data_IF_635703698982
#
_entry.id   IF_635703698982
#
_cell.length_a   1.000
_cell.length_b   1.000
_cell.length_c   1.000
_cell.angle_alpha   90.00
_cell.angle_beta   90.00
_cell.angle_gamma   90.00
#
_symmetry.space_group_name_H-M   'P 1'
#
loop_
_entity.id
_entity.type
_entity.pdbx_description
1 polymer ?
#
# COMPACT_ATOMS: atom_id res chain seq x y z
N UNK A 1 4.07 23.67 -18.32
CA UNK A 1 4.97 23.36 -18.59
C UNK A 1 4.87 22.47 -17.49
N UNK A 2 4.61 21.11 -17.75
CA UNK A 2 4.70 19.67 -17.31
C UNK A 2 6.31 19.58 -16.82
N UNK A 3 6.60 19.80 -15.86
CA UNK A 3 7.66 19.57 -14.96
C UNK A 3 7.64 18.21 -14.96
N UNK A 4 8.47 17.26 -15.53
CA UNK A 4 8.43 15.84 -15.58
C UNK A 4 9.15 15.40 -14.17
N UNK A 5 8.39 15.01 -13.50
CA UNK A 5 8.78 14.31 -12.04
C UNK A 5 9.32 13.21 -12.38
N UNK A 6 10.57 13.21 -12.26
CA UNK A 6 11.38 11.95 -12.49
C UNK A 6 11.68 11.55 -10.78
N UNK A 7 10.85 10.59 -10.69
CA UNK A 7 11.24 10.11 -9.61
C UNK A 7 12.71 8.89 -9.98
N UNK A 8 13.77 9.22 -9.02
CA UNK A 8 14.98 7.98 -9.39
C UNK A 8 14.28 6.74 -8.62
N UNK A 9 13.55 5.51 -10.05
CA UNK A 9 14.13 4.26 -9.65
C UNK A 9 14.75 3.84 -8.38
N UNK A 10 15.97 4.15 -7.74
CA UNK A 10 16.44 3.65 -7.16
C UNK A 10 16.02 4.19 -5.88
N UNK A 11 14.73 5.24 -5.40
CA UNK A 11 14.25 5.29 -4.33
C UNK A 11 13.02 4.31 -4.18
N UNK A 12 12.95 3.88 -4.77
CA UNK A 12 11.87 2.85 -4.35
C UNK A 12 12.51 1.56 -3.68
N UNK A 13 11.72 1.39 -2.25
CA UNK A 13 12.14 0.15 -1.79
C UNK A 13 11.77 -1.45 -2.71
N UNK A 14 13.46 -1.85 -2.66
CA UNK A 14 12.94 -3.02 -3.56
C UNK A 14 12.27 -3.83 -3.72
N UNK A 15 11.42 -4.41 -2.48
CA UNK A 15 10.43 -4.98 -2.29
C UNK A 15 8.98 -4.35 -2.87
N UNK A 16 8.93 -3.38 -3.34
CA UNK A 16 7.62 -2.69 -4.24
C UNK A 16 8.05 -3.18 -5.52
N UNK A 17 9.08 -3.41 -6.20
CA UNK A 17 9.64 -3.58 -6.91
C UNK A 17 9.52 -5.64 -7.45
N UNK A 18 9.75 -5.84 -6.16
CA UNK A 18 9.87 -7.44 -6.35
C UNK A 18 9.18 -8.27 -5.59
N UNK A 19 7.83 -7.72 -4.73
CA UNK A 19 6.69 -8.83 -4.17
C UNK A 19 5.68 -9.30 -5.43
N UNK A 20 5.43 -10.45 -5.29
CA UNK A 20 4.63 -10.61 -5.77
C UNK A 20 3.16 -9.96 -5.60
N UNK A 21 2.20 -10.19 -6.65
CA UNK A 21 1.30 -10.09 -6.96
C UNK A 21 0.29 -10.58 -5.40
N UNK A 22 -1.11 -9.81 -4.81
CA UNK A 22 -1.61 -10.38 -3.72
C UNK A 22 -2.05 -9.24 -2.94
N UNK A 23 -2.50 -8.99 -1.52
CA UNK A 23 -3.20 -7.76 -1.19
C UNK A 23 -2.18 -6.83 -0.49
N UNK A 24 -2.17 -5.69 -0.78
CA UNK A 24 -1.55 -4.50 -0.59
C UNK A 24 -2.50 -3.54 0.28
N UNK A 25 -1.60 -3.12 1.23
CA UNK A 25 -2.46 -1.95 1.94
C UNK A 25 -1.83 -0.47 2.11
N UNK A 26 -2.34 0.42 2.32
CA UNK A 26 -1.95 1.92 2.92
C UNK A 26 -2.12 2.29 4.35
N UNK A 27 -1.76 2.20 4.70
CA UNK A 27 -1.75 2.91 6.19
C UNK A 27 -1.50 4.36 6.36
N UNK A 28 -2.54 5.14 6.92
CA UNK A 28 -2.25 6.36 7.10
C UNK A 28 -2.35 6.70 8.72
N UNK A 29 -1.08 7.53 8.99
CA UNK A 29 -1.20 7.48 10.40
C UNK A 29 -1.69 9.24 10.42
N UNK A 30 -2.67 9.67 11.03
CA UNK A 30 -2.80 11.33 11.22
C UNK A 30 -2.64 11.62 12.69
N UNK A 31 -2.59 12.74 12.43
CA UNK A 31 -1.99 13.64 13.95
C UNK A 31 -3.14 13.67 14.89
N UNK A 32 -3.37 13.14 16.04
CA UNK A 32 -3.70 13.28 17.29
C UNK A 32 -4.16 14.29 18.15
N UNK A 33 -5.33 15.01 18.01
CA UNK A 33 -4.89 16.36 19.10
C UNK A 33 -4.52 16.08 20.29
N UNK A 34 -4.65 14.92 21.11
CA UNK A 34 -4.60 14.73 22.68
C UNK A 34 -3.05 13.99 22.95
N UNK A 35 -2.52 13.13 21.86
CA UNK A 35 -1.32 12.72 22.26
C UNK A 35 -0.20 13.13 21.48
N UNK A 36 -0.14 14.23 20.13
CA UNK A 36 0.92 14.92 19.56
C UNK A 36 1.06 16.44 19.50
N UNK A 37 2.44 16.53 19.17
CA UNK A 37 2.81 17.96 19.08
C UNK A 37 2.28 18.31 17.80
N UNK A 38 1.15 19.00 17.54
CA UNK A 38 0.45 19.53 16.22
C UNK A 38 1.38 20.39 15.78
N UNK A 39 1.01 20.17 13.87
CA UNK A 39 2.40 20.99 13.05
C UNK A 39 1.62 22.20 13.07
N UNK A 40 1.89 23.53 12.55
CA UNK A 40 1.91 25.05 12.41
C UNK A 40 1.26 24.83 11.04
N UNK A 41 -0.32 25.33 12.17
CA UNK A 41 -1.18 26.19 11.32
C UNK A 41 -2.38 24.80 11.36
N UNK A 42 -2.21 23.59 11.75
CA UNK A 42 -3.54 22.73 12.22
C UNK A 42 -4.50 23.37 12.62
N UNK A 43 -5.73 23.10 11.76
CA UNK A 43 -7.28 23.25 12.59
C UNK A 43 -7.86 21.83 12.08
N UNK A 44 -9.20 21.36 12.84
CA UNK A 44 -9.78 20.73 12.88
C UNK A 44 -11.10 20.18 11.72
N UNK A 45 -11.08 21.78 11.48
CA UNK A 45 -11.91 21.41 9.83
C UNK A 45 -10.81 21.01 8.70
N UNK A 46 -10.16 21.55 8.52
CA UNK A 46 -9.05 21.69 7.32
C UNK A 46 -8.31 20.27 7.76
N UNK A 47 -7.89 19.57 8.73
CA UNK A 47 -7.97 18.45 8.46
C UNK A 47 -8.63 17.56 8.18
N UNK A 48 -10.17 17.65 8.50
CA UNK A 48 -11.54 16.89 7.77
C UNK A 48 -11.48 16.68 6.91
N UNK A 49 -11.45 18.00 6.22
CA UNK A 49 -11.49 18.32 4.66
C UNK A 49 -10.15 17.53 3.77
N UNK A 50 -8.96 17.75 4.02
CA UNK A 50 -7.69 16.94 3.85
C UNK A 50 -8.12 15.62 3.63
N UNK A 51 -8.35 15.26 4.88
CA UNK A 51 -8.58 13.90 4.99
C UNK A 51 -9.63 13.10 4.11
N UNK A 52 -10.69 13.99 4.07
CA UNK A 52 -12.21 13.25 3.24
C UNK A 52 -11.67 12.97 1.54
N UNK A 53 -10.74 14.25 1.20
CA UNK A 53 -9.88 14.46 0.03
C UNK A 53 -8.97 13.03 -0.08
N UNK A 54 -8.28 12.94 0.47
CA UNK A 54 -7.32 11.65 0.65
C UNK A 54 -8.41 10.28 0.54
N UNK A 55 -9.09 10.20 1.56
CA UNK A 55 -10.36 9.27 1.47
C UNK A 55 -10.88 8.82 0.00
N UNK A 56 -11.49 10.03 -0.10
CA UNK A 56 -11.91 9.85 -1.60
C UNK A 56 -11.53 9.59 -2.77
N UNK A 57 -10.38 9.61 -2.62
CA UNK A 57 -9.28 9.36 -4.12
C UNK A 57 -8.60 8.12 -3.86
N UNK A 58 -8.65 7.35 -2.52
CA UNK A 58 -8.01 6.05 -2.51
C UNK A 58 -9.07 4.99 -2.55
N UNK A 59 -10.34 5.67 -2.11
CA UNK A 59 -11.69 4.74 -2.77
C UNK A 59 -11.77 4.58 -3.83
N UNK A 60 -11.81 5.52 -5.12
CA UNK A 60 -11.94 5.50 -6.01
C UNK A 60 -10.60 5.18 -7.13
N UNK A 61 -9.56 4.75 -6.22
CA UNK A 61 -8.55 3.96 -6.57
C UNK A 61 -8.50 2.60 -6.71
N UNK A 62 -9.61 2.01 -5.84
CA UNK A 62 -10.49 0.79 -5.93
C UNK A 62 -9.50 -0.01 -4.57
N UNK A 63 -9.59 0.91 -3.22
CA UNK A 63 -8.81 0.63 -2.22
C UNK A 63 -9.85 0.62 -1.32
N UNK A 64 -10.53 -0.54 -0.42
CA UNK A 64 -11.62 -0.72 0.38
C UNK A 64 -10.67 -0.08 1.99
N UNK A 65 -11.50 0.47 2.44
CA UNK A 65 -11.23 1.04 4.01
C UNK A 65 -11.79 -0.06 4.97
N UNK A 66 -11.11 -0.52 5.69
CA UNK A 66 -10.97 -1.55 7.07
C UNK A 66 -11.29 -1.21 8.51
N UNK A 67 -10.70 -0.26 8.58
CA UNK A 67 -10.80 0.87 9.91
C UNK A 67 -10.30 0.61 11.24
N UNK A 68 -9.45 0.90 11.75
CA UNK A 68 -9.33 1.43 13.05
C UNK A 68 -9.11 2.46 13.83
N UNK A 69 -9.26 3.31 14.93
CA UNK A 69 -9.57 4.65 15.17
C UNK A 69 -8.49 5.66 15.33
N UNK A 70 -6.92 5.12 15.48
CA UNK A 70 -5.78 5.81 15.16
C UNK A 70 -4.81 5.57 13.73
N UNK A 71 -5.26 5.48 13.13
CA UNK A 71 -4.80 4.44 11.84
C UNK A 71 -5.94 4.49 10.72
N UNK A 72 -5.91 4.97 9.82
CA UNK A 72 -6.85 4.89 8.03
C UNK A 72 -6.12 3.44 7.47
N UNK A 73 -6.53 2.40 7.76
CA UNK A 73 -6.18 1.48 6.74
C UNK A 73 -7.20 1.10 5.46
N UNK A 74 -6.42 1.33 4.28
CA UNK A 74 -7.08 1.00 3.06
C UNK A 74 -6.04 -0.57 2.23
N UNK A 75 -6.87 -1.21 1.89
CA UNK A 75 -6.71 -2.27 1.40
C UNK A 75 -6.98 -3.07 -0.26
N UNK A 76 -5.98 -3.78 -1.18
CA UNK A 76 -7.11 -3.32 -2.41
C UNK A 76 -6.43 -4.88 -2.35
N UNK A 77 -7.34 -6.12 -3.37
CA UNK A 77 -6.89 -7.27 -3.42
C UNK A 77 -5.97 -7.12 -4.46
N UNK A 78 -5.60 -8.50 -4.84
CA UNK A 78 -5.22 -9.02 -6.51
C UNK A 78 -4.50 -7.38 -7.18
N UNK A 79 -3.16 -6.50 -6.27
CA UNK A 79 -2.72 -5.75 -6.89
C UNK A 79 -1.11 -6.35 -6.96
N UNK A 80 -0.32 -5.28 -7.32
CA UNK A 80 1.23 -5.12 -6.73
C UNK A 80 1.47 -4.03 -6.17
N UNK A 81 2.40 -4.60 -5.56
CA UNK A 81 3.18 -3.34 -4.56
C UNK A 81 3.60 -2.13 -5.46
N UNK A 82 4.00 -1.98 -6.46
CA UNK A 82 4.12 -1.21 -7.44
C UNK A 82 2.69 -0.20 -7.92
N UNK A 83 1.82 -1.21 -8.32
CA UNK A 83 0.68 -0.24 -8.62
C UNK A 83 -0.19 0.46 -7.39
N UNK A 84 0.53 -0.48 -6.19
CA UNK A 84 -0.54 0.34 -4.93
C UNK A 84 0.72 1.53 -4.26
N UNK A 85 1.77 1.36 -4.67
CA UNK A 85 2.87 2.09 -4.50
C UNK A 85 2.78 3.76 -5.19
N UNK A 86 2.18 3.42 -6.80
CA UNK A 86 2.00 4.30 -7.60
C UNK A 86 0.54 4.94 -7.29
N UNK A 87 -0.34 4.52 -6.47
CA UNK A 87 -1.89 5.36 -6.03
C UNK A 87 -1.24 6.13 -4.37
N UNK A 88 -0.58 5.54 -4.16
CA UNK A 88 0.39 6.25 -2.77
C UNK A 88 0.81 7.74 -3.08
N UNK A 89 2.16 7.62 -4.31
CA UNK A 89 2.41 8.72 -5.02
C UNK A 89 1.85 9.66 -5.80
N UNK A 90 0.40 9.17 -6.33
CA UNK A 90 -0.05 10.04 -7.19
C UNK A 90 -1.57 10.77 -6.24
N UNK A 91 -1.92 10.27 -4.82
CA UNK A 91 -2.12 11.10 -3.82
C UNK A 91 -1.67 12.69 -3.61
N UNK A 92 -0.78 13.23 -4.48
CA UNK A 92 0.18 14.61 -4.57
C UNK A 92 -1.12 15.18 -5.48
N UNK A 93 -1.73 14.61 -6.34
CA UNK A 93 -2.75 15.00 -7.45
C UNK A 93 -4.00 15.44 -6.70
N UNK A 94 -4.25 15.44 -5.53
CA UNK A 94 -5.57 15.67 -4.79
C UNK A 94 -5.44 16.40 -3.38
N UNK A 95 -4.32 16.52 -2.85
CA UNK A 95 -3.68 17.10 -1.74
C UNK A 95 -2.09 17.71 -2.06
N UNK A 96 -1.80 18.66 -1.53
CA UNK A 96 -0.25 19.76 -1.47
C UNK A 96 0.20 19.16 -0.41
N UNK A 97 2.00 19.09 -0.70
CA UNK A 97 2.56 18.48 0.16
C UNK A 97 2.42 19.01 1.49
N UNK A 98 1.85 20.66 1.57
CA UNK A 98 1.99 21.17 2.43
C UNK A 98 0.58 20.87 3.32
N UNK A 99 -0.51 20.54 2.79
CA UNK A 99 -1.66 20.49 3.34
C UNK A 99 -1.54 18.93 4.00
N UNK A 100 -0.79 18.01 3.12
CA UNK A 100 -0.33 16.28 3.38
C UNK A 100 -0.22 16.56 4.64
N UNK A 101 1.29 17.24 5.52
CA UNK A 101 1.56 17.43 6.52
C UNK A 101 1.24 17.73 7.61
N UNK A 102 0.44 18.68 7.30
CA UNK A 102 -0.56 19.45 8.38
C UNK A 102 -1.72 18.00 9.04
N UNK A 103 -1.98 17.03 8.53
CA UNK A 103 -2.58 16.12 9.06
C UNK A 103 -1.87 14.72 9.11
N UNK A 104 -1.63 14.10 8.06
CA UNK A 104 -0.80 13.03 7.96
C UNK A 104 0.61 13.04 8.77
N UNK A 105 0.83 12.22 9.84
CA UNK A 105 2.12 12.01 10.47
C UNK A 105 3.00 10.58 9.43
N UNK A 106 2.46 9.71 9.17
CA UNK A 106 3.11 8.93 8.57
C UNK A 106 2.42 8.32 7.79
N UNK A 107 2.77 7.62 6.22
CA UNK A 107 1.98 6.99 5.77
C UNK A 107 3.04 5.19 5.29
N UNK A 108 2.30 4.20 5.23
CA UNK A 108 3.04 3.07 5.11
C UNK A 108 2.35 2.45 4.11
N UNK A 109 3.05 1.78 2.72
CA UNK A 109 2.28 0.93 2.52
C UNK A 109 2.99 -0.37 2.93
N UNK A 110 1.79 -1.31 3.07
CA UNK A 110 2.23 -2.58 3.39
C UNK A 110 1.57 -4.03 2.76
N UNK A 111 2.13 -4.66 3.28
CA UNK A 111 1.58 -6.29 2.10
C UNK A 111 0.83 -6.91 3.41
N UNK A 112 -0.67 -7.53 2.71
CA UNK A 112 -1.01 -8.40 3.49
C UNK A 112 -0.75 -10.11 2.71
N UNK A 113 0.10 -10.51 3.79
CA UNK A 113 -0.11 -12.27 2.83
C UNK A 113 -1.50 -12.75 2.97
N UNK A 114 -1.86 -12.81 1.89
CA UNK A 114 -3.22 -14.01 1.90
C UNK A 114 -3.51 -14.93 2.93
N UNK A 115 -3.66 -15.47 3.40
CA UNK A 115 -4.12 -16.67 4.37
C UNK A 115 -3.84 -17.65 2.85
N UNK A 116 -2.71 -18.53 2.94
CA UNK A 116 -2.24 -19.49 1.97
C UNK A 116 -3.48 -20.71 2.22
N UNK A 117 -4.08 -20.45 1.06
CA UNK A 117 -5.37 -21.54 1.23
C UNK A 117 -4.77 -23.09 1.31
N UNK A 118 -5.51 -23.23 3.27
CA UNK A 118 -4.83 -24.07 3.66
C UNK A 118 -5.20 -25.07 3.04
N UNK A 119 -4.04 -26.26 2.73
CA UNK A 119 -4.76 -26.94 1.18
C UNK A 119 -5.75 -27.89 1.48
N UNK A 120 -6.98 -27.45 1.02
CA UNK A 120 -8.05 -28.12 1.44
C UNK A 120 -8.22 -29.23 0.33
N UNK A 121 -8.75 -30.54 1.36
CA UNK A 121 -9.09 -31.55 0.42
C UNK A 121 -10.65 -31.30 -0.53
N UNK A 122 -10.40 -31.20 -1.77
CA UNK A 122 -11.51 -31.36 -2.97
C UNK A 122 -12.50 -32.41 -3.13
N UNK A 123 -13.46 -32.31 -2.09
CA UNK A 123 -14.50 -32.76 -2.46
C UNK A 123 -15.01 -32.87 -4.30
N UNK A 124 -14.78 -34.13 -4.77
CA UNK A 124 -15.65 -34.29 -6.26
C UNK A 124 -16.75 -35.29 -5.95
N UNK A 125 -17.95 -35.32 -6.89
CA UNK A 125 -18.78 -36.54 -6.83
C UNK A 125 -18.33 -37.96 -8.30
N UNK A 126 -18.35 -38.63 -7.35
CA UNK A 126 -18.02 -39.90 -8.81
C UNK A 126 -18.27 -39.87 -9.71
N UNK A 127 -17.80 -39.52 -10.83
CA UNK A 127 -18.49 -39.85 -11.75
C UNK A 127 -19.02 -41.26 -12.47
N UNK A 128 -18.85 -42.42 -11.80
CA UNK A 128 -19.06 -43.73 -11.73
C UNK A 128 -20.36 -43.74 -11.15
N UNK A 129 -21.60 -44.22 -11.64
CA UNK A 129 -22.71 -44.39 -10.99
C UNK A 129 -22.67 -45.75 -10.30
N UNK A 130 -22.04 -46.40 -10.78
CA UNK A 130 -21.76 -48.07 -10.09
C UNK A 130 -21.07 -48.06 -9.03
N UNK A 131 -20.43 -46.68 -8.20
CA UNK A 131 -19.78 -46.83 -6.82
C UNK A 131 -20.30 -47.04 -5.42
N UNK A 132 -19.55 -47.73 -4.44
CA UNK A 132 -20.74 -47.98 -3.54
C UNK A 132 -20.44 -46.53 -2.51
N UNK A 133 -19.02 -45.34 -3.05
CA UNK A 133 -18.61 -44.14 -3.09
C UNK A 133 -19.21 -42.97 -3.67
N UNK A 134 -19.92 -42.06 -3.40
CA UNK A 134 -20.47 -41.17 -3.89
C UNK A 134 -19.73 -40.06 -4.06
N UNK A 135 -18.93 -39.90 -3.40
CA UNK A 135 -17.27 -38.57 -3.36
C UNK A 135 -16.20 -39.08 -3.43
N UNK A 136 -15.24 -38.79 -3.68
CA UNK A 136 -13.55 -38.92 -4.12
C UNK A 136 -13.05 -37.90 -3.21
N UNK A 137 -12.71 -38.16 -2.34
CA UNK A 137 -11.59 -36.66 -1.64
C UNK A 137 -10.22 -37.09 -2.57
N UNK A 138 -9.95 -35.69 -2.92
CA UNK A 138 -8.83 -35.30 -3.60
C UNK A 138 -8.05 -34.80 -2.94
N UNK A 139 -6.55 -35.03 -2.39
CA UNK A 139 -5.85 -33.95 -1.78
C UNK A 139 -4.93 -33.47 -2.33
N UNK A 140 -4.30 -32.10 -1.93
CA UNK A 140 -3.54 -31.39 -2.89
C UNK A 140 -2.59 -32.15 -3.98
N UNK A 141 -2.17 -31.58 -4.83
CA UNK A 141 -0.80 -32.39 -5.80
C UNK A 141 0.15 -31.94 -5.00
N UNK A 142 1.51 -32.65 -5.04
CA UNK A 142 2.73 -31.99 -4.87
C UNK A 142 3.04 -30.90 -5.29
N UNK A 143 2.66 -30.64 -6.44
CA UNK A 143 2.81 -29.08 -7.18
C UNK A 143 2.46 -28.26 -6.60
N UNK A 144 0.95 -28.41 -6.42
CA UNK A 144 0.36 -27.31 -4.74
C UNK A 144 1.06 -27.40 -4.00
N UNK A 145 1.35 -28.24 -3.37
CA UNK A 145 2.05 -27.77 -1.64
C UNK A 145 3.57 -27.26 -2.37
N UNK A 146 4.50 -27.72 -3.12
CA UNK A 146 5.63 -27.24 -3.38
C UNK A 146 4.82 -25.54 -3.51
N UNK A 147 4.13 -25.02 -4.65
CA UNK A 147 3.71 -23.37 -4.63
C UNK A 147 3.29 -23.45 -3.57
N UNK A 148 2.52 -23.54 -2.45
CA UNK A 148 1.82 -23.04 -1.24
C UNK A 148 3.53 -22.63 -0.11
N UNK A 149 3.95 -23.90 -0.40
CA UNK A 149 5.38 -23.77 0.70
C UNK A 149 6.16 -22.48 0.21
N UNK A 150 6.68 -22.37 -0.95
CA UNK A 150 7.39 -21.10 -1.60
C UNK A 150 6.33 -19.93 -1.39
N UNK A 151 5.26 -19.96 -1.92
CA UNK A 151 4.69 -18.91 -1.51
C UNK A 151 4.62 -18.10 0.25
N UNK A 152 4.61 -19.26 0.87
CA UNK A 152 4.78 -18.92 2.34
C UNK A 152 6.21 -18.62 2.78
N UNK A 153 7.27 -18.95 2.04
CA UNK A 153 8.67 -19.12 2.84
C UNK A 153 8.66 -17.61 2.04
N UNK A 154 8.25 -16.93 0.55
CA UNK A 154 8.60 -15.85 0.13
C UNK A 154 7.73 -14.54 1.39
N UNK A 155 6.92 -14.93 1.83
CA UNK A 155 5.82 -13.77 2.99
C UNK A 155 6.34 -13.94 3.86
N UNK A 156 7.24 -14.72 4.22
CA UNK A 156 8.10 -14.60 5.69
C UNK A 156 9.20 -13.83 5.79
N UNK A 157 10.01 -13.54 4.05
CA UNK A 157 11.11 -13.31 4.10
C UNK A 157 10.53 -11.27 3.41
N UNK A 158 10.05 -11.28 3.44
CA UNK A 158 9.46 -9.76 2.66
C UNK A 158 9.02 -8.50 3.75
N UNK A 159 9.45 -7.68 3.89
CA UNK A 159 9.61 -6.29 4.53
C UNK A 159 7.80 -6.15 4.82
N UNK A 160 7.50 -5.73 5.57
CA UNK A 160 5.88 -5.91 6.01
C UNK A 160 5.38 -4.57 5.50
N UNK A 161 6.09 -3.45 5.77
CA UNK A 161 5.90 -1.95 5.56
C UNK A 161 7.28 -1.47 4.94
N UNK A 162 6.64 -0.23 4.73
CA UNK A 162 7.27 0.50 4.16
C UNK A 162 6.77 2.16 4.19
N UNK A 163 7.62 3.11 4.96
CA UNK A 163 7.06 4.45 5.04
C UNK A 163 7.19 5.09 3.75
N UNK A 164 6.31 5.71 3.62
CA UNK A 164 6.17 6.78 1.78
C UNK A 164 6.46 7.94 2.25
N UNK A 165 6.49 9.07 3.85
CA UNK A 165 6.37 9.89 4.03
C UNK A 165 7.29 10.63 3.60
N UNK A 166 8.80 10.57 3.55
CA UNK A 166 9.68 11.38 2.82
C UNK A 166 9.27 10.96 1.33
N UNK A 167 8.62 10.49 0.98
CA UNK A 167 8.66 10.90 -0.61
C UNK A 167 7.72 11.48 -0.81
N UNK A 168 6.20 11.27 -0.03
CA UNK A 168 5.30 12.25 0.21
C UNK A 168 5.58 13.97 0.10
N UNK A 169 6.68 14.11 0.84
CA UNK A 169 7.01 15.60 1.54
C UNK A 169 7.65 16.25 0.72
N UNK A 170 8.44 15.27 -0.31
CA UNK A 170 9.96 15.61 -1.48
C UNK A 170 8.60 16.90 -2.37
N UNK A 171 9.55 18.35 -1.78
CA UNK A 171 9.32 19.20 -2.88
C UNK A 171 10.11 20.26 -1.74
N UNK A 172 11.87 20.33 -2.41
CA UNK A 172 12.65 21.54 -1.91
C UNK A 172 14.11 21.24 -2.91
N UNK A 173 14.47 20.29 -3.04
CA UNK A 173 15.98 19.81 -4.04
C UNK A 173 16.06 19.63 -5.20
N UNK A 174 15.92 20.46 -6.04
CA UNK A 174 16.12 20.71 -7.81
C UNK A 174 15.83 22.89 -7.87
N UNK A 175 16.61 23.06 -6.95
CA UNK A 175 16.64 24.17 -7.63
C UNK A 175 18.67 24.45 -7.49
N UNK A 176 18.96 24.26 -8.69
CA UNK A 176 20.34 24.65 -8.94
C UNK A 176 20.52 26.72 -8.41
N UNK A 177 21.29 26.18 -7.72
CA UNK A 177 22.09 27.59 -7.24
C UNK A 177 22.51 28.57 -8.17
N UNK A 178 22.02 28.95 -9.14
CA UNK A 178 22.56 29.69 -9.79
C UNK A 178 23.32 31.15 -9.19
N UNK A 179 24.19 30.67 -9.01
CA UNK A 179 25.20 31.83 -8.35
C UNK A 179 24.48 33.34 -8.91
N UNK A 180 24.79 34.17 -7.58
CA UNK A 180 24.42 35.79 -7.79
C UNK A 180 25.90 35.78 -8.53
N UNK A 181 26.08 35.97 -9.83
CA UNK A 181 27.20 36.78 -10.24
C UNK A 181 27.37 38.16 -10.10
N UNK A 182 27.44 38.17 -8.66
CA UNK A 182 28.18 39.64 -8.59
C UNK A 182 29.31 40.12 -9.48
N UNK A 183 29.12 40.78 -10.14
CA UNK A 183 30.46 41.27 -10.60
C UNK A 183 30.32 42.73 -10.90
N UNK A 184 31.15 43.75 -10.35
CA UNK A 184 31.97 44.88 -10.36
C UNK A 184 31.51 45.44 -11.48
#
# INVERSE_FOLDING_TARGET
MSDSFRFPLSSLPPAIVFNPPGTYGIQIQLYTPVLDDLPAGWSMEKAAEVYKRISNYLRMSALTRVDDQTSITFLRRYTTGLRTWTILLFMRSVVSPDEFQTVVKDAHLFYVPEPVPTLVCRLSVNPDPGSPNPFTVTGPSPEEVLRDQARTRAMQTLPTSFSAIGVLRMSRYTQPQMGQINNI
#
